data_IF_720924494533
#
_entry.id   IF_720924494533
#
_cell.length_a   1.000
_cell.length_b   1.000
_cell.length_c   1.000
_cell.angle_alpha   90.00
_cell.angle_beta   90.00
_cell.angle_gamma   90.00
#
_symmetry.space_group_name_H-M   'P 1'
#
loop_
_entity.id
_entity.type
_entity.pdbx_description
1 polymer ?
#
# COMPACT_ATOMS: atom_id res chain seq x y z
N UNK A 1 -17.61 4.71 1.85
CA UNK A 1 -16.63 3.68 2.20
C UNK A 1 -16.18 4.40 3.09
N UNK A 2 -15.56 5.70 3.39
CA UNK A 2 -14.78 6.43 4.65
C UNK A 2 -15.25 6.01 5.98
N UNK A 3 -16.53 6.40 6.09
CA UNK A 3 -16.89 6.25 7.06
C UNK A 3 -17.29 4.77 7.82
N UNK A 4 -17.63 3.89 6.88
CA UNK A 4 -17.17 2.31 7.45
C UNK A 4 -15.54 2.14 7.59
N UNK A 5 -14.29 2.51 6.98
CA UNK A 5 -12.75 2.57 6.90
C UNK A 5 -13.28 3.00 8.83
N UNK A 6 -13.39 4.30 9.01
CA UNK A 6 -13.01 5.30 9.81
C UNK A 6 -13.59 4.16 11.71
N UNK A 7 -14.78 3.47 11.05
CA UNK A 7 -15.69 2.73 12.31
C UNK A 7 -14.65 1.26 12.35
N UNK A 8 -13.75 0.63 11.32
CA UNK A 8 -13.17 -0.27 10.95
C UNK A 8 -11.78 -0.32 12.31
N UNK A 9 -11.05 0.80 11.59
CA UNK A 9 -9.61 1.84 11.89
C UNK A 9 -10.13 1.53 13.42
N UNK A 10 -10.58 2.26 14.20
CA UNK A 10 -11.01 2.57 15.68
C UNK A 10 -11.79 1.27 15.91
N UNK A 11 -12.18 0.37 15.50
CA UNK A 11 -12.45 -0.80 16.19
C UNK A 11 -11.34 -1.59 16.25
N UNK A 12 -9.87 -2.37 15.51
CA UNK A 12 -8.69 -2.70 15.67
C UNK A 12 -7.60 -2.05 16.15
N UNK A 13 -8.02 -0.76 16.09
CA UNK A 13 -6.92 0.25 16.35
C UNK A 13 -7.04 0.69 18.03
N UNK A 14 -8.11 0.53 19.05
CA UNK A 14 -8.77 1.54 19.86
C UNK A 14 -9.58 0.54 20.38
N UNK A 15 -10.80 0.12 19.92
CA UNK A 15 -11.86 -0.61 20.65
C UNK A 15 -11.47 -1.87 21.57
N UNK A 16 -11.27 -2.50 20.36
CA UNK A 16 -10.95 -3.93 20.88
C UNK A 16 -9.45 -4.55 21.75
N UNK A 17 -8.84 -3.72 21.42
CA UNK A 17 -7.34 -3.59 22.58
C UNK A 17 -7.85 -3.07 24.01
N UNK A 18 -8.70 -2.13 23.75
CA UNK A 18 -8.98 -1.70 25.23
C UNK A 18 -10.31 -2.58 25.87
N UNK A 19 -11.33 -3.35 24.95
CA UNK A 19 -12.06 -4.52 25.95
C UNK A 19 -10.92 -6.02 26.23
N UNK A 20 -9.82 -6.00 25.70
CA UNK A 20 -8.86 -7.22 26.01
C UNK A 20 -8.08 -6.82 27.06
N UNK A 21 -7.30 -5.39 27.24
CA UNK A 21 -6.75 -4.64 28.94
C UNK A 21 -7.36 -4.79 29.41
N UNK A 22 -9.33 -4.59 29.68
CA UNK A 22 -9.77 -4.57 30.49
C UNK A 22 -10.70 -6.17 30.88
N UNK A 23 -10.50 -6.83 30.28
CA UNK A 23 -10.46 -8.26 30.18
C UNK A 23 -9.87 -8.86 31.12
N UNK A 24 -8.06 -8.62 30.72
CA UNK A 24 -6.96 -8.96 31.16
C UNK A 24 -6.89 -9.10 33.26
N UNK A 25 -7.10 -7.45 33.09
CA UNK A 25 -7.37 -6.73 34.42
C UNK A 25 -8.81 -7.61 35.45
N UNK A 26 -9.18 -7.50 34.58
CA UNK A 26 -10.86 -8.49 35.09
C UNK A 26 -10.49 -9.62 35.71
N UNK A 27 -9.75 -10.54 34.43
CA UNK A 27 -9.52 -12.10 34.50
C UNK A 27 -8.29 -12.23 35.96
N UNK A 28 -7.63 -10.84 36.48
CA UNK A 28 -6.95 -10.99 37.16
C UNK A 28 -7.31 -10.54 38.55
N UNK A 29 -8.58 -9.76 39.02
CA UNK A 29 -9.19 -9.67 39.80
C UNK A 29 -10.15 -11.08 40.19
N UNK A 30 -10.56 -11.56 38.96
CA UNK A 30 -11.23 -12.79 39.07
C UNK A 30 -10.59 -13.62 39.45
N UNK A 31 -9.11 -14.10 38.96
CA UNK A 31 -8.11 -15.10 39.91
C UNK A 31 -7.73 -14.76 41.46
N UNK A 32 -7.69 -13.73 42.02
CA UNK A 32 -7.74 -13.12 43.17
C UNK A 32 -8.81 -13.67 44.15
N UNK A 33 -10.05 -13.08 43.43
CA UNK A 33 -11.53 -14.00 44.03
C UNK A 33 -11.19 -15.46 44.18
N UNK A 34 -11.17 -16.01 43.13
CA UNK A 34 -10.69 -17.39 43.71
C UNK A 34 -9.95 -18.11 44.44
N UNK A 35 -8.51 -17.48 44.53
CA UNK A 35 -7.29 -17.64 45.41
C UNK A 35 -7.63 -17.32 46.84
N UNK A 36 -8.42 -16.46 47.03
CA UNK A 36 -8.16 -15.67 48.71
C UNK A 36 -9.23 -16.03 49.35
N UNK A 37 -10.60 -16.57 48.40
CA UNK A 37 -11.72 -16.64 48.91
C UNK A 37 -12.36 -18.08 49.11
N UNK A 38 -12.90 -18.26 50.36
CA UNK A 38 -13.33 -19.74 50.24
C UNK A 38 -14.51 -20.18 49.15
N UNK A 39 -14.35 -21.57 49.04
CA UNK A 39 -15.45 -22.17 48.02
C UNK A 39 -16.88 -21.74 48.63
N UNK A 40 -18.19 -21.32 47.65
CA UNK A 40 -19.11 -21.12 47.73
C UNK A 40 -19.53 -19.89 48.68
N UNK A 41 -18.44 -19.01 48.97
CA UNK A 41 -18.86 -17.85 49.57
C UNK A 41 -19.88 -16.96 48.37
N UNK A 42 -20.15 -15.98 49.02
CA UNK A 42 -21.19 -14.96 48.59
C UNK A 42 -20.41 -13.74 47.48
N UNK A 43 -18.63 -13.90 47.86
CA UNK A 43 -17.77 -12.87 47.26
C UNK A 43 -17.50 -13.93 45.67
N UNK A 44 -17.08 -15.08 45.78
CA UNK A 44 -16.95 -15.90 44.82
C UNK A 44 -18.70 -16.21 43.97
N UNK A 45 -19.44 -16.24 44.39
CA UNK A 45 -20.49 -16.06 43.47
C UNK A 45 -20.69 -15.14 42.80
N UNK A 46 -20.54 -14.10 43.38
CA UNK A 46 -20.76 -12.42 42.31
C UNK A 46 -19.22 -12.01 41.68
N UNK A 47 -18.28 -12.53 42.25
CA UNK A 47 -17.35 -12.84 41.29
C UNK A 47 -17.67 -13.59 39.73
N UNK A 48 -17.89 -14.77 39.97
CA UNK A 48 -18.38 -15.64 38.52
C UNK A 48 -19.42 -14.77 37.80
N UNK A 49 -20.62 -14.17 38.63
CA UNK A 49 -21.30 -13.64 38.11
C UNK A 49 -20.42 -12.06 37.38
N UNK A 50 -20.34 -11.13 37.93
CA UNK A 50 -19.55 -10.31 36.88
C UNK A 50 -19.01 -10.72 36.18
N UNK A 51 -17.91 -11.52 36.41
CA UNK A 51 -16.92 -12.10 35.65
C UNK A 51 -17.59 -12.96 34.25
N UNK A 52 -17.84 -13.36 34.15
CA UNK A 52 -18.98 -14.38 33.07
C UNK A 52 -19.58 -13.38 32.44
N UNK A 53 -20.62 -12.15 33.60
CA UNK A 53 -21.64 -11.09 32.70
C UNK A 53 -21.13 -10.24 31.96
N UNK A 54 -19.92 -10.13 31.80
CA UNK A 54 -18.66 -9.29 31.01
C UNK A 54 -18.01 -9.91 30.01
N UNK A 55 -17.34 -11.16 30.45
CA UNK A 55 -16.94 -11.97 29.36
C UNK A 55 -17.73 -12.15 28.03
N UNK A 56 -18.64 -12.65 28.26
CA UNK A 56 -19.85 -13.43 27.55
C UNK A 56 -19.82 -12.06 26.09
N UNK A 57 -20.65 -10.82 26.74
CA UNK A 57 -20.73 -10.05 26.13
C UNK A 57 -19.62 -8.81 25.16
N UNK A 58 -18.38 -8.94 25.70
CA UNK A 58 -17.10 -8.69 25.13
C UNK A 58 -16.95 -9.49 24.18
N UNK A 59 -16.99 -10.52 24.23
CA UNK A 59 -16.70 -11.96 23.37
C UNK A 59 -18.19 -11.85 21.85
N UNK A 60 -18.77 -11.73 22.54
CA UNK A 60 -20.07 -11.69 21.08
C UNK A 60 -20.19 -9.99 20.63
N UNK A 61 -19.43 -9.18 21.12
CA UNK A 61 -19.17 -8.06 20.64
C UNK A 61 -18.16 -8.08 19.84
N UNK A 62 -17.02 -8.29 20.43
CA UNK A 62 -15.56 -8.80 19.62
C UNK A 62 -15.57 -9.69 18.40
N UNK A 63 -16.47 -10.46 18.14
CA UNK A 63 -16.92 -11.84 17.04
C UNK A 63 -17.84 -10.81 16.24
N UNK A 64 -18.96 -10.07 16.44
CA UNK A 64 -19.65 -9.39 15.93
C UNK A 64 -18.87 -8.39 15.06
N UNK A 65 -18.43 -7.39 16.32
CA UNK A 65 -17.23 -6.53 15.27
C UNK A 65 -16.49 -7.20 14.01
N UNK A 66 -15.72 -7.88 14.65
CA UNK A 66 -14.62 -8.65 13.52
C UNK A 66 -15.24 -9.26 12.38
N UNK A 67 -16.65 -9.60 12.49
CA UNK A 67 -17.56 -9.97 11.35
C UNK A 67 -17.31 -9.23 10.48
N UNK A 68 -18.28 -7.57 10.98
CA UNK A 68 -18.35 -6.40 10.25
C UNK A 68 -17.64 -5.36 10.02
N UNK A 69 -16.21 -5.85 10.22
CA UNK A 69 -14.81 -5.18 9.69
C UNK A 69 -14.19 -5.27 9.41
N UNK A 70 -13.87 -6.79 9.49
CA UNK A 70 -12.71 -7.84 8.39
C UNK A 70 -12.03 -7.45 7.25
N UNK A 71 -13.11 -6.23 6.86
CA UNK A 71 -12.74 -5.51 5.49
C UNK A 71 -11.25 -5.28 5.30
N UNK A 72 -11.13 -3.92 6.87
CA UNK A 72 -10.42 -3.45 6.90
C UNK A 72 -8.82 -4.29 7.20
N UNK A 73 -8.98 -5.62 7.86
CA UNK A 73 -8.12 -6.09 7.71
C UNK A 73 -7.07 -6.23 6.32
N UNK A 74 -8.32 -7.07 5.12
CA UNK A 74 -8.25 -7.18 4.15
C UNK A 74 -7.41 -6.18 3.27
N UNK A 75 -7.83 -4.96 3.45
CA UNK A 75 -7.31 -4.00 2.68
C UNK A 75 -6.25 -3.33 3.51
N UNK A 76 -5.94 -3.46 4.89
CA UNK A 76 -4.83 -3.05 5.16
C UNK A 76 -3.48 -3.36 5.29
N UNK A 77 -3.11 -4.59 4.82
CA UNK A 77 -2.25 -5.59 4.29
C UNK A 77 -1.91 -4.97 3.48
N UNK A 78 -2.12 -4.69 2.55
CA UNK A 78 -1.89 -3.73 1.26
C UNK A 78 -1.35 -2.17 1.56
N UNK A 79 -1.47 -1.50 2.97
CA UNK A 79 -1.55 -0.27 2.93
C UNK A 79 -0.07 -0.61 3.67
N UNK A 80 0.89 0.28 3.29
CA UNK A 80 2.46 0.76 3.77
C UNK A 80 2.85 2.44 3.44
N UNK A 81 3.82 3.05 4.44
CA UNK A 81 4.23 3.84 4.10
C UNK A 81 4.21 4.92 2.87
N UNK A 82 4.58 4.14 1.74
CA UNK A 82 4.10 4.61 0.39
C UNK A 82 2.42 5.19 -0.29
N UNK A 83 1.48 4.33 0.62
CA UNK A 83 0.83 4.97 0.43
C UNK A 83 -0.69 5.67 1.93
N UNK A 84 -0.02 5.64 2.61
CA UNK A 84 -0.84 6.09 3.87
C UNK A 84 0.70 6.84 4.51
N UNK A 85 0.26 7.88 5.38
CA UNK A 85 1.56 8.51 6.00
C UNK A 85 1.47 8.63 7.16
N UNK A 86 0.58 7.63 7.76
CA UNK A 86 0.26 7.77 9.33
C UNK A 86 0.15 6.39 9.15
N UNK A 87 0.31 5.67 11.00
CA UNK A 87 -0.67 4.90 11.31
C UNK A 87 -1.20 5.07 12.43
N UNK A 88 -2.46 4.37 12.58
CA UNK A 88 -2.92 4.58 14.09
C UNK A 88 -2.59 3.48 14.85
N UNK A 89 -2.41 3.53 16.34
CA UNK A 89 -1.94 2.87 17.29
C UNK A 89 -2.65 3.59 18.53
N UNK A 90 -3.38 2.40 19.12
CA UNK A 90 -4.19 2.92 20.48
C UNK A 90 -4.91 3.93 20.41
N UNK A 91 -5.76 4.26 18.70
CA UNK A 91 -6.43 5.67 19.02
C UNK A 91 -5.64 6.89 18.33
N UNK A 92 -4.24 6.90 18.45
CA UNK A 92 -3.19 7.99 18.19
C UNK A 92 -2.58 7.46 17.10
N UNK A 93 -2.45 8.89 16.34
CA UNK A 93 -1.51 8.92 15.09
C UNK A 93 -0.38 8.87 15.22
N UNK A 94 0.53 8.09 14.69
CA UNK A 94 2.36 7.99 14.15
C UNK A 94 2.52 8.11 12.92
N UNK A 95 3.10 9.68 12.70
CA UNK A 95 3.58 9.48 11.29
C UNK A 95 4.86 8.55 10.95
N UNK A 96 5.02 8.26 9.87
CA UNK A 96 6.24 7.98 9.27
C UNK A 96 6.91 8.55 9.29
N UNK A 97 8.20 8.82 8.54
CA UNK A 97 9.64 9.18 8.19
C UNK A 97 8.99 9.75 6.05
N UNK A 98 9.43 11.02 6.05
CA UNK A 98 9.88 11.09 5.07
C UNK A 98 10.20 10.09 3.65
N UNK A 99 11.45 10.19 4.68
CA UNK A 99 12.67 8.62 3.83
C UNK A 99 12.03 7.47 3.72
N UNK A 100 11.40 6.66 4.31
CA UNK A 100 10.93 5.65 4.49
C UNK A 100 9.13 5.65 3.26
N UNK A 101 8.95 7.13 3.80
CA UNK A 101 7.62 6.75 2.56
C UNK A 101 8.35 7.22 1.00
N UNK A 102 9.27 8.15 0.53
CA UNK A 102 9.56 8.49 -0.25
C UNK A 102 10.16 6.81 -0.75
N UNK A 103 10.64 5.98 -0.25
CA UNK A 103 11.45 4.87 -0.73
C UNK A 103 10.19 3.65 -1.08
N UNK A 104 8.91 3.75 -0.25
CA UNK A 104 7.87 2.35 -0.62
C UNK A 104 6.96 3.47 -1.64
N UNK A 105 7.29 4.34 -2.19
CA UNK A 105 6.56 5.31 -3.38
C UNK A 105 7.43 4.95 -4.32
N UNK A 106 8.30 4.60 -4.42
CA UNK A 106 9.14 3.75 -5.50
C UNK A 106 9.50 1.99 -5.46
N UNK A 107 8.89 1.82 -4.64
CA UNK A 107 8.61 -0.37 -4.64
C UNK A 107 7.80 -0.19 -5.91
N UNK A 108 8.18 -1.89 -6.01
CA UNK A 108 7.82 -2.19 -7.59
C UNK A 108 6.08 -2.76 -7.03
N UNK A 109 6.57 -2.88 -5.45
CA UNK A 109 4.73 -3.79 -4.86
C UNK A 109 3.69 -2.47 -4.71
N UNK A 110 3.84 -0.86 -4.94
CA UNK A 110 2.80 -0.12 -4.78
C UNK A 110 2.36 0.09 -5.93
N UNK A 111 1.91 -0.41 -7.29
CA UNK A 111 0.95 -0.83 -8.22
C UNK A 111 -0.10 -1.45 -8.01
N UNK A 112 0.61 -3.05 -7.53
CA UNK A 112 0.06 -3.90 -7.25
C UNK A 112 -0.91 -3.75 -6.07
N UNK A 113 -0.12 -2.84 -4.35
CA UNK A 113 -0.96 -2.40 -3.67
C UNK A 113 -1.91 -1.62 -3.85
N UNK A 114 -2.02 -0.66 -4.65
CA UNK A 114 -2.89 0.26 -4.87
C UNK A 114 -3.98 -0.80 -5.31
N UNK A 115 -3.90 -1.28 -6.24
CA UNK A 115 -4.74 -2.04 -7.20
C UNK A 115 -6.11 -3.07 -6.51
N UNK A 116 -5.22 -3.39 -5.31
CA UNK A 116 -5.99 -4.40 -4.12
C UNK A 116 -6.70 -3.54 -3.22
N UNK A 117 -6.87 -2.11 -3.31
CA UNK A 117 -7.24 -0.95 -2.82
C UNK A 117 -8.56 -0.70 -2.99
N UNK A 118 -9.56 -0.65 -2.43
CA UNK A 118 -11.32 -0.71 -2.86
C UNK A 118 -11.22 1.26 -2.90
N UNK A 119 -10.44 1.37 -1.78
CA UNK A 119 -10.35 3.25 -2.02
C UNK A 119 -9.67 4.28 -3.28
N UNK A 120 -8.79 3.23 -3.89
CA UNK A 120 -8.56 3.66 -5.30
C UNK A 120 -9.17 3.45 -6.27
N UNK A 121 -8.86 3.72 -7.23
CA UNK A 121 -9.47 3.56 -8.85
C UNK A 121 -8.12 3.45 -9.89
N UNK A 122 -8.32 2.71 -10.66
CA UNK A 122 -7.57 2.88 -11.92
C UNK A 122 -7.91 3.54 -13.08
N UNK A 123 -6.94 4.05 -14.06
CA UNK A 123 -7.53 4.53 -15.43
C UNK A 123 -6.14 3.86 -16.10
N UNK A 124 -6.45 3.63 -17.12
CA UNK A 124 -5.28 3.01 -18.31
C UNK A 124 -4.69 4.60 -18.74
N UNK A 125 -4.08 5.06 -18.95
CA UNK A 125 -3.23 6.14 -19.39
C UNK A 125 -2.17 5.43 -20.42
N UNK A 126 -2.20 6.27 -21.79
CA UNK A 126 -1.68 6.00 -22.39
C UNK A 126 -0.39 7.07 -23.11
N UNK A 127 0.54 6.96 -23.09
CA UNK A 127 2.07 8.47 -23.53
C UNK A 127 2.19 8.05 -24.84
N UNK A 128 2.21 8.87 -25.61
CA UNK A 128 3.59 9.06 -26.77
C UNK A 128 4.93 8.71 -26.59
N UNK A 129 5.34 8.18 -26.82
CA UNK A 129 7.00 7.54 -27.01
C UNK A 129 7.82 7.58 -27.50
N UNK A 130 8.11 9.58 -27.65
CA UNK A 130 9.04 9.92 -29.23
C UNK A 130 10.39 9.72 -28.67
N UNK A 131 10.85 8.42 -28.41
CA UNK A 131 12.04 8.43 -28.27
C UNK A 131 12.64 7.01 -29.59
N UNK A 132 14.18 7.46 -29.22
CA UNK A 132 14.65 6.38 -30.54
C UNK A 132 15.03 5.25 -30.11
N UNK A 133 14.43 3.95 -30.82
CA UNK A 133 14.93 2.62 -29.33
C UNK A 133 16.59 2.94 -30.36
N UNK A 134 17.47 2.52 -29.61
CA UNK A 134 19.06 2.09 -29.63
C UNK A 134 19.49 0.89 -29.46
N UNK A 135 18.31 -0.01 -28.85
CA UNK A 135 18.72 -1.76 -28.68
C UNK A 135 18.41 -2.19 -27.21
N UNK A 136 18.59 -3.53 -26.79
CA UNK A 136 18.42 -4.41 -25.56
C UNK A 136 19.75 -4.91 -25.55
N UNK A 137 20.16 -5.15 -23.89
CA UNK A 137 20.56 -6.26 -23.28
C UNK A 137 19.86 -6.86 -22.06
N UNK A 138 19.68 -8.48 -22.44
CA UNK A 138 18.75 -8.79 -21.57
C UNK A 138 17.64 -7.99 -21.38
N UNK A 139 16.99 -8.05 -20.41
CA UNK A 139 15.53 -7.68 -20.57
C UNK A 139 15.77 -5.36 -20.16
N UNK A 140 16.74 -5.28 -20.27
CA UNK A 140 16.93 -3.94 -20.42
C UNK A 140 16.80 -3.01 -21.94
N UNK A 141 16.27 -2.05 -22.07
CA UNK A 141 16.30 -1.05 -23.69
C UNK A 141 16.85 0.23 -22.99
N UNK A 142 17.43 0.07 -24.52
CA UNK A 142 18.29 1.58 -24.56
C UNK A 142 17.83 2.51 -25.76
N UNK A 143 17.46 3.70 -25.22
CA UNK A 143 16.71 4.48 -25.56
C UNK A 143 17.51 6.32 -25.99
N UNK A 144 17.34 6.97 -27.37
CA UNK A 144 17.98 8.13 -27.40
C UNK A 144 17.35 9.34 -27.24
N UNK A 145 18.14 10.48 -27.06
CA UNK A 145 17.43 11.59 -27.13
C UNK A 145 17.96 13.07 -27.65
N UNK A 146 17.66 13.99 -27.07
CA UNK A 146 18.29 15.34 -27.56
C UNK A 146 18.23 15.25 -29.41
N UNK A 147 19.45 16.55 -29.70
CA UNK A 147 19.84 17.18 -30.77
C UNK A 147 20.54 15.37 -31.37
N UNK A 148 20.73 15.50 -32.39
CA UNK A 148 21.52 14.06 -32.75
C UNK A 148 21.31 13.11 -31.94
N UNK A 149 20.81 12.98 -31.46
CA UNK A 149 20.62 11.45 -30.26
C UNK A 149 21.64 11.52 -29.37
N UNK A 150 22.31 12.49 -28.76
CA UNK A 150 23.65 12.51 -28.20
C UNK A 150 23.34 11.83 -26.64
N UNK A 151 22.07 11.43 -26.17
CA UNK A 151 22.20 11.42 -25.02
C UNK A 151 21.38 9.65 -24.87
N UNK A 152 21.51 8.94 -23.96
CA UNK A 152 21.21 7.65 -23.73
C UNK A 152 20.11 7.44 -22.41
N UNK A 153 19.42 7.25 -22.06
CA UNK A 153 18.61 6.34 -21.24
C UNK A 153 18.31 4.81 -21.24
N UNK A 154 18.30 4.25 -19.72
CA UNK A 154 18.08 3.02 -19.90
C UNK A 154 16.31 3.02 -19.46
N UNK A 155 15.94 2.12 -19.85
CA UNK A 155 13.66 1.12 -19.37
C UNK A 155 14.07 -0.38 -19.31
N UNK A 156 14.08 -0.51 -18.27
CA UNK A 156 13.36 -1.73 -17.96
C UNK A 156 11.86 -2.19 -17.77
N UNK A 157 11.76 -3.54 -18.14
CA UNK A 157 10.60 -3.42 -18.70
C UNK A 157 9.76 -4.58 -19.66
N UNK A 158 8.84 -4.62 -19.84
CA UNK A 158 8.22 -5.33 -20.97
C UNK A 158 7.89 -4.87 -21.97
N UNK A 159 8.77 -5.20 -23.16
CA UNK A 159 8.13 -4.41 -24.92
C UNK A 159 7.23 -5.54 -25.16
N UNK A 160 6.09 -4.59 -25.66
CA UNK A 160 5.20 -5.44 -26.96
C UNK A 160 5.74 -4.52 -28.19
N UNK A 161 6.08 -5.66 -29.25
CA UNK A 161 6.27 -4.89 -30.36
C UNK A 161 5.43 -5.23 -31.46
N UNK A 162 4.85 -3.66 -31.85
CA UNK A 162 3.50 -3.51 -32.39
C UNK A 162 3.84 -2.62 -33.94
N UNK A 163 2.90 -2.62 -34.86
CA UNK A 163 3.54 -2.44 -35.98
C UNK A 163 3.03 -0.41 -36.35
N UNK A 164 1.98 -0.19 -35.38
CA UNK A 164 1.62 1.19 -35.34
C UNK A 164 2.32 2.35 -34.89
N UNK A 165 2.62 2.54 -33.40
CA UNK A 165 3.29 3.85 -33.18
C UNK A 165 3.90 3.23 -32.05
N UNK A 166 5.07 3.91 -31.38
CA UNK A 166 5.92 3.60 -29.94
C UNK A 166 4.97 4.23 -28.75
N UNK A 167 4.58 3.82 -28.04
CA UNK A 167 3.68 4.14 -27.03
C UNK A 167 4.18 3.99 -25.70
N UNK A 168 3.74 4.50 -24.57
CA UNK A 168 3.83 3.70 -22.97
C UNK A 168 2.83 3.30 -22.35
N UNK A 169 2.44 2.32 -21.78
CA UNK A 169 1.52 1.75 -21.11
C UNK A 169 1.55 2.09 -19.51
N UNK A 170 0.62 2.75 -19.15
CA UNK A 170 0.84 2.91 -17.75
C UNK A 170 -0.85 2.75 -16.96
N UNK A 171 -1.07 2.90 -15.52
CA UNK A 171 -2.14 2.60 -14.74
C UNK A 171 -2.16 3.90 -13.81
N UNK A 172 -2.79 5.17 -13.93
CA UNK A 172 -3.24 6.01 -13.03
C UNK A 172 -4.10 6.07 -11.73
N UNK A 173 -3.56 6.09 -10.32
CA UNK A 173 -4.28 5.78 -9.49
C UNK A 173 -4.77 6.89 -8.70
N UNK A 174 -6.30 6.83 -8.26
CA UNK A 174 -6.35 8.03 -7.65
C UNK A 174 -7.73 7.89 -6.35
N UNK A 175 -7.59 8.10 -5.52
CA UNK A 175 -8.70 8.13 -4.53
C UNK A 175 -10.35 8.06 -4.77
N UNK A 176 -10.82 7.15 -4.51
CA UNK A 176 -12.23 6.98 -5.07
C UNK A 176 -13.08 8.28 -4.20
N UNK A 177 -12.45 8.73 -2.63
CA UNK A 177 -12.99 9.11 -1.78
C UNK A 177 -12.17 10.43 -1.57
N UNK A 178 -11.74 11.61 -1.60
CA UNK A 178 -10.95 12.22 -1.55
C UNK A 178 -10.92 13.25 0.36
N UNK A 179 -11.78 12.59 0.85
CA UNK A 179 -12.13 12.37 2.53
C UNK A 179 -10.82 11.49 2.88
N UNK A 180 -10.43 10.26 2.13
CA UNK A 180 -9.27 9.55 2.83
C UNK A 180 -7.56 10.16 2.59
N UNK A 181 -7.88 11.56 1.86
CA UNK A 181 -6.39 12.51 2.11
C UNK A 181 -6.57 12.77 3.64
N UNK A 182 -7.79 13.39 4.45
CA UNK A 182 -7.75 13.77 5.74
C UNK A 182 -7.17 12.85 6.65
N UNK A 183 -7.22 11.52 6.21
CA UNK A 183 -6.39 10.49 7.40
C UNK A 183 -4.82 9.80 6.54
N UNK A 184 -4.47 10.90 6.13
CA UNK A 184 -3.47 10.49 5.66
C UNK A 184 -2.89 9.19 4.39
N UNK A 185 -3.96 9.13 3.49
CA UNK A 185 -4.06 8.74 2.19
C UNK A 185 -3.27 9.70 0.67
N UNK A 186 -2.57 9.27 0.24
CA UNK A 186 -1.66 9.76 -0.73
C UNK A 186 -2.62 10.12 -2.24
N UNK A 187 -3.25 10.92 -2.45
CA UNK A 187 -3.93 11.18 -3.38
C UNK A 187 -3.11 11.59 -4.45
N UNK A 188 -1.99 11.88 -4.86
CA UNK A 188 -1.41 12.58 -5.96
C UNK A 188 -1.37 11.14 -7.36
N UNK A 189 -2.01 11.73 -8.41
CA UNK A 189 -1.97 11.03 -9.36
C UNK A 189 -0.75 10.12 -9.60
N UNK A 190 -0.56 8.75 -9.40
CA UNK A 190 0.69 8.19 -9.23
C UNK A 190 0.25 7.15 -10.93
N UNK A 191 1.14 7.46 -11.89
CA UNK A 191 0.95 6.91 -13.02
C UNK A 191 2.01 5.60 -13.25
N UNK A 192 1.59 4.22 -12.52
CA UNK A 192 2.45 3.17 -12.69
C UNK A 192 2.97 2.84 -13.73
N UNK A 193 4.19 2.96 -14.41
CA UNK A 193 4.34 2.32 -15.61
C UNK A 193 3.86 0.74 -15.68
N UNK A 194 3.80 -0.17 -16.79
CA UNK A 194 3.30 -1.26 -16.81
C UNK A 194 3.87 -1.87 -18.28
N UNK A 195 3.73 -1.31 -19.22
CA UNK A 195 4.46 -1.28 -20.32
C UNK A 195 4.78 -0.53 -21.55
N UNK A 196 5.82 -0.92 -22.67
CA UNK A 196 6.57 -0.13 -23.51
C UNK A 196 6.22 -0.88 -24.58
N UNK A 197 4.88 -0.25 -25.89
CA UNK A 197 5.02 -0.62 -27.36
C UNK A 197 5.85 0.14 -27.64
N UNK A 198 6.79 -0.72 -29.00
CA UNK A 198 7.92 0.03 -29.98
C UNK A 198 7.44 -0.55 -31.08
N UNK A 199 7.72 0.61 -32.41
CA UNK A 199 7.73 0.17 -33.44
C UNK A 199 8.87 -0.59 -34.23
N UNK A 200 10.12 -0.74 -33.56
CA UNK A 200 11.06 -0.95 -34.41
C UNK A 200 11.09 -2.56 -34.01
N UNK A 201 12.17 -3.42 -34.73
CA UNK A 201 12.62 -4.89 -34.37
C UNK A 201 13.53 -4.98 -33.47
N UNK A 202 13.87 -5.73 -32.58
CA UNK A 202 14.62 -6.21 -31.47
C UNK A 202 15.99 -6.08 -32.07
N UNK A 203 16.92 -5.49 -31.77
CA UNK A 203 18.33 -5.08 -31.94
C UNK A 203 18.86 -5.32 -30.36
N UNK A 204 20.35 -6.08 -30.91
CA UNK A 204 21.26 -5.77 -29.82
C UNK A 204 21.93 -4.57 -29.80
N UNK A 205 21.98 -4.12 -28.54
CA UNK A 205 22.62 -2.41 -28.63
C UNK A 205 24.23 -2.43 -28.72
N UNK A 206 24.71 -1.48 -29.68
CA UNK A 206 26.09 -1.20 -29.73
C UNK A 206 26.75 -1.15 -28.72
N UNK A 207 27.60 -1.47 -27.99
CA UNK A 207 28.12 -1.46 -26.44
C UNK A 207 28.90 0.71 -26.95
N UNK A 208 29.22 1.08 -27.79
CA UNK A 208 29.93 2.50 -27.97
C UNK A 208 28.88 3.58 -28.26
N UNK A 209 27.79 3.41 -27.82
CA UNK A 209 26.61 3.78 -27.44
C UNK A 209 26.36 4.40 -26.06
N UNK A 210 26.96 3.90 -25.23
CA UNK A 210 26.52 3.67 -23.51
C UNK A 210 27.34 5.03 -23.04
N UNK A 211 27.77 5.18 -23.31
CA UNK A 211 28.98 6.76 -22.64
C UNK A 211 28.49 7.72 -21.70
N UNK A 212 26.75 7.86 -22.03
CA UNK A 212 25.93 9.18 -20.96
C UNK A 212 24.49 8.28 -20.42
N UNK A 213 24.43 8.17 -19.10
CA UNK A 213 23.68 7.79 -18.70
C UNK A 213 22.25 8.93 -17.74
N UNK A 214 21.12 8.90 -18.82
CA UNK A 214 20.31 9.49 -17.56
C UNK A 214 18.68 8.46 -17.27
N UNK A 215 18.75 8.93 -15.88
CA UNK A 215 17.75 7.99 -15.02
C UNK A 215 16.49 8.43 -15.57
N UNK A 216 15.54 7.30 -16.53
CA UNK A 216 14.11 7.43 -17.15
C UNK A 216 13.16 8.36 -15.87
N UNK A 217 13.35 7.79 -15.20
CA UNK A 217 12.49 8.88 -14.37
C UNK A 217 12.55 10.22 -14.08
N UNK A 218 13.97 11.12 -14.47
CA UNK A 218 14.24 12.63 -14.35
C UNK A 218 13.81 12.51 -15.84
N UNK A 219 13.53 12.14 -17.09
CA UNK A 219 12.77 12.00 -18.53
C UNK A 219 11.15 12.05 -18.65
N UNK A 220 10.96 11.31 -17.52
CA UNK A 220 9.66 10.53 -18.10
C UNK A 220 8.70 11.20 -16.61
N UNK A 221 8.74 12.43 -16.32
CA UNK A 221 8.39 13.27 -15.04
C UNK A 221 7.09 12.84 -14.86
N UNK A 222 6.64 12.07 -13.26
CA UNK A 222 5.27 11.84 -12.82
C UNK A 222 4.76 10.12 -13.95
N UNK A 223 5.87 9.50 -14.14
CA UNK A 223 5.05 7.93 -13.80
C UNK A 223 6.46 7.59 -12.96
N UNK A 224 5.74 6.54 -12.45
CA UNK A 224 6.81 5.55 -11.44
C UNK A 224 6.93 4.57 -12.43
N UNK A 225 8.14 3.70 -13.00
CA UNK A 225 8.90 3.06 -13.28
C UNK A 225 9.53 2.16 -11.72
N UNK A 226 9.24 0.94 -11.89
CA UNK A 226 9.51 -0.10 -10.45
C UNK A 226 10.98 0.22 -10.39
N UNK A 227 11.72 -1.16 -10.00
CA UNK A 227 13.25 -1.31 -9.70
C UNK A 227 13.84 -0.57 -11.43
N UNK A 228 14.22 0.31 -11.69
CA UNK A 228 15.18 0.94 -12.80
C UNK A 228 16.66 1.13 -11.97
N UNK A 229 16.52 0.60 -10.71
CA UNK A 229 17.65 1.46 -10.35
C UNK A 229 18.79 -0.29 -9.65
N UNK A 230 19.25 -0.75 -10.18
CA UNK A 230 20.09 -1.73 -10.26
C UNK A 230 20.99 -2.05 -11.66
#
# INVERSE_FOLDING_TARGET
>A
MFRQWMAAEQFYTFTLPAIAIAMIILAGVYLFILIYTDRKTRAQKIGHLVFFGLLIPALIYGLWGHRSHNFWLDQNDYIHPGIRDRATIFGMETHEDPAIASAYRRSESLGENLTQLEMYEDEEVTRDFPYTYVGSNGSQHYFSYGEDNAYTFRLDGVVHWSEDSSYLIGREHRLVDEQFEDIGFYNEHHIIFEALHLTDDEQEVDPSRMENYYSVTDMIGGWLFGRQFY
#
